data_IF_192314325128
#
_entry.id   IF_192314325128
#
_cell.length_a   1.000
_cell.length_b   1.000
_cell.length_c   1.000
_cell.angle_alpha   90.00
_cell.angle_beta   90.00
_cell.angle_gamma   90.00
#
_symmetry.space_group_name_H-M   'P 1'
#
loop_
_entity.id
_entity.type
_entity.pdbx_description
1 polymer ?
#
# COMPACT_ATOMS: atom_id res chain seq x y z
N UNK A 1 -83.37 15.49 -3.46
CA UNK A 1 -82.04 15.15 -4.27
C UNK A 1 -80.43 15.78 -3.89
N UNK A 2 -80.64 17.10 -3.03
CA UNK A 2 -79.36 17.57 -2.39
C UNK A 2 -79.22 17.03 -1.53
N UNK A 3 -79.54 16.18 -0.49
CA UNK A 3 -78.92 15.73 0.50
C UNK A 3 -78.01 14.58 0.46
N UNK A 4 -78.35 13.57 -1.03
CA UNK A 4 -77.52 12.46 -0.78
C UNK A 4 -76.39 12.40 -1.74
N UNK A 5 -75.93 13.67 -2.42
CA UNK A 5 -74.63 14.17 -2.70
C UNK A 5 -73.80 14.55 -1.57
N UNK A 6 -73.68 14.90 -0.59
CA UNK A 6 -73.01 15.58 0.67
C UNK A 6 -72.31 14.21 1.15
N UNK A 7 -73.35 13.26 1.69
CA UNK A 7 -73.02 12.26 2.43
C UNK A 7 -71.53 11.21 1.89
N UNK A 8 -71.87 11.19 0.51
CA UNK A 8 -70.90 10.58 -0.36
C UNK A 8 -69.26 11.03 -0.76
N UNK A 9 -69.76 12.56 -0.43
CA UNK A 9 -68.56 13.00 -0.59
C UNK A 9 -67.73 12.86 0.70
N UNK A 10 -68.37 13.37 2.23
CA UNK A 10 -67.96 12.94 3.70
C UNK A 10 -67.16 11.24 3.40
N UNK A 11 -67.76 10.26 2.87
CA UNK A 11 -66.92 9.18 3.16
C UNK A 11 -65.99 8.85 2.12
N UNK A 12 -65.63 9.44 0.64
CA UNK A 12 -65.11 9.21 0.08
C UNK A 12 -63.28 10.26 0.68
N UNK A 13 -64.00 11.34 1.96
CA UNK A 13 -62.42 11.68 2.72
C UNK A 13 -62.40 11.31 3.72
N UNK A 14 -62.98 10.27 4.02
CA UNK A 14 -62.47 9.31 5.29
C UNK A 14 -62.00 7.96 5.28
N UNK A 15 -62.06 7.66 3.75
CA UNK A 15 -60.87 6.55 3.07
C UNK A 15 -59.71 7.00 2.64
N UNK A 16 -59.60 8.48 2.93
CA UNK A 16 -57.92 8.89 2.11
C UNK A 16 -57.00 9.00 3.20
N UNK A 17 -57.58 8.88 4.32
CA UNK A 17 -56.27 9.30 5.95
C UNK A 17 -56.08 8.43 6.53
N UNK A 18 -55.99 7.05 6.01
CA UNK A 18 -55.83 5.57 6.87
C UNK A 18 -54.56 5.03 6.31
N UNK A 19 -54.05 5.55 5.10
CA UNK A 19 -53.06 4.79 4.13
C UNK A 19 -51.65 5.87 4.56
N UNK A 20 -50.96 6.56 5.85
CA UNK A 20 -49.93 6.78 6.14
C UNK A 20 -49.75 5.55 7.09
N UNK A 21 -49.13 4.70 6.52
CA UNK A 21 -48.60 3.31 7.43
C UNK A 21 -47.38 3.80 7.68
N UNK A 22 -46.42 4.01 8.67
CA UNK A 22 -45.61 4.28 9.30
C UNK A 22 -44.96 3.46 8.63
N UNK A 23 -43.96 4.09 7.49
CA UNK A 23 -42.62 3.45 7.41
C UNK A 23 -41.87 3.83 8.67
N UNK A 24 -41.93 2.61 9.71
CA UNK A 24 -40.53 2.81 10.71
C UNK A 24 -39.42 2.50 9.68
N UNK A 25 -38.70 3.48 9.38
CA UNK A 25 -37.55 3.49 8.78
C UNK A 25 -36.43 2.76 9.97
N UNK A 26 -36.00 1.21 9.75
CA UNK A 26 -35.20 0.91 10.74
C UNK A 26 -34.07 1.17 10.05
N UNK A 27 -33.35 2.34 10.76
CA UNK A 27 -32.04 2.41 10.11
C UNK A 27 -31.26 1.27 10.48
N UNK A 28 -30.58 0.72 9.06
CA UNK A 28 -29.75 -0.20 8.82
C UNK A 28 -28.65 0.13 10.64
N UNK A 29 -28.46 -1.26 11.03
CA UNK A 29 -27.45 -1.26 12.10
C UNK A 29 -26.32 -0.57 11.53
N UNK A 30 -25.51 0.48 11.87
CA UNK A 30 -24.30 1.27 11.31
C UNK A 30 -23.27 0.16 12.14
N UNK A 31 -22.96 -0.77 11.06
CA UNK A 31 -21.73 -1.71 10.58
C UNK A 31 -20.53 -0.20 11.30
N UNK A 32 -19.86 -0.84 12.37
CA UNK A 32 -18.58 -0.19 13.30
C UNK A 32 -17.94 0.37 12.22
N UNK A 33 -17.93 1.43 11.91
CA UNK A 33 -16.40 1.76 10.85
C UNK A 33 -15.37 0.78 11.30
N UNK A 34 -14.67 0.10 10.47
CA UNK A 34 -13.31 -0.12 10.43
C UNK A 34 -12.56 0.64 11.62
N UNK A 35 -11.41 0.20 12.62
CA UNK A 35 -10.73 1.19 12.89
C UNK A 35 -9.49 1.95 11.69
N UNK A 36 -9.50 2.94 11.42
CA UNK A 36 -9.08 2.98 10.24
C UNK A 36 -7.66 3.12 11.04
N UNK A 37 -6.29 2.20 10.07
CA UNK A 37 -5.19 1.87 10.50
C UNK A 37 -4.33 3.31 10.86
N UNK A 38 -3.97 3.11 12.16
CA UNK A 38 -3.47 3.63 12.73
C UNK A 38 -2.09 4.41 12.05
N UNK A 39 -1.65 5.45 11.53
CA UNK A 39 -0.76 5.93 10.86
C UNK A 39 0.48 6.11 11.90
N UNK A 40 1.92 5.98 11.62
CA UNK A 40 3.00 6.12 12.68
C UNK A 40 3.30 7.23 12.74
N UNK A 41 4.01 7.40 14.42
CA UNK A 41 4.12 8.24 15.17
C UNK A 41 5.29 8.83 14.91
N UNK A 42 5.54 10.03 14.99
CA UNK A 42 7.20 10.52 14.96
C UNK A 42 7.82 10.88 16.53
N UNK A 43 8.15 10.28 16.98
CA UNK A 43 9.00 10.52 17.97
C UNK A 43 10.57 10.91 17.52
N UNK A 44 11.19 12.02 18.33
CA UNK A 44 12.35 12.02 18.02
C UNK A 44 13.03 13.28 18.65
N UNK A 45 14.42 12.88 19.21
CA UNK A 45 15.30 13.25 20.38
C UNK A 45 16.91 13.07 20.21
N UNK A 46 17.57 13.83 20.77
CA UNK A 46 18.74 13.83 21.02
C UNK A 46 19.23 12.38 22.03
N UNK A 47 20.60 11.68 21.00
CA UNK A 47 20.53 10.60 22.06
C UNK A 47 21.43 10.70 23.43
N UNK A 48 20.76 10.49 24.14
CA UNK A 48 21.52 10.24 25.91
C UNK A 48 22.04 9.29 26.45
N UNK A 49 22.85 9.16 26.95
CA UNK A 49 23.54 8.14 28.13
C UNK A 49 22.28 7.17 28.39
N UNK A 50 22.44 5.87 28.28
CA UNK A 50 21.61 4.86 28.74
C UNK A 50 21.92 3.93 29.57
N UNK A 51 21.59 3.47 31.02
CA UNK A 51 22.19 2.10 31.27
C UNK A 51 21.62 1.29 31.10
N UNK A 52 20.68 1.09 30.75
CA UNK A 52 20.19 -0.39 29.68
C UNK A 52 20.56 -0.74 28.70
N UNK A 53 21.04 -2.05 28.93
CA UNK A 53 22.01 -2.47 27.35
C UNK A 53 21.66 -2.31 25.83
N UNK A 54 19.82 -2.59 26.13
CA UNK A 54 19.41 -2.30 24.74
C UNK A 54 18.43 -0.94 24.33
N UNK A 55 18.44 -1.10 23.15
CA UNK A 55 17.47 0.51 22.75
C UNK A 55 18.21 1.73 22.97
N UNK A 56 17.94 2.86 22.17
CA UNK A 56 18.20 3.87 22.01
C UNK A 56 17.38 5.04 23.25
N UNK A 57 17.84 5.79 24.47
CA UNK A 57 16.98 6.65 24.57
C UNK A 57 17.67 8.34 24.28
N UNK A 58 16.46 8.68 23.68
CA UNK A 58 16.31 9.94 22.94
C UNK A 58 15.57 11.04 24.29
N UNK A 59 16.12 12.05 23.89
CA UNK A 59 15.44 13.29 25.25
C UNK A 59 15.23 14.04 23.88
N UNK A 60 14.00 15.33 23.93
CA UNK A 60 13.88 16.32 23.66
C UNK A 60 13.81 17.77 24.48
N UNK A 61 13.88 18.59 24.18
CA UNK A 61 13.19 19.97 24.81
C UNK A 61 11.78 20.22 24.74
N UNK A 62 11.04 19.67 24.56
CA UNK A 62 9.47 20.27 24.02
C UNK A 62 8.78 19.30 25.34
N UNK A 63 8.73 19.97 26.21
CA UNK A 63 8.26 19.41 27.06
C UNK A 63 6.42 19.11 27.48
N UNK A 64 6.01 19.40 26.60
CA UNK A 64 4.58 19.27 26.19
C UNK A 64 4.59 17.74 25.14
N UNK A 65 5.78 17.50 24.43
CA UNK A 65 5.70 16.39 23.97
C UNK A 65 5.13 15.05 24.86
N UNK A 66 4.31 13.98 25.15
CA UNK A 66 4.35 13.17 25.95
C UNK A 66 5.09 12.13 25.79
N UNK A 67 6.51 12.31 24.48
CA UNK A 67 7.68 11.58 24.52
C UNK A 67 8.69 12.13 24.55
N UNK A 68 8.88 12.85 25.00
CA UNK A 68 9.93 13.77 24.75
C UNK A 68 11.54 12.85 25.69
N UNK A 69 11.22 12.24 26.58
CA UNK A 69 11.86 11.07 26.55
C UNK A 69 10.90 9.95 26.58
N UNK A 70 11.92 8.93 25.66
CA UNK A 70 11.65 7.53 24.86
C UNK A 70 12.91 6.73 24.90
N UNK A 71 12.25 5.51 24.76
CA UNK A 71 13.35 4.49 24.46
C UNK A 71 13.07 4.16 23.66
N UNK A 72 13.85 3.96 22.27
CA UNK A 72 13.67 3.40 20.89
C UNK A 72 14.60 2.19 20.41
N UNK A 73 13.71 1.09 20.44
CA UNK A 73 14.38 -0.10 19.45
C UNK A 73 14.05 -0.66 18.45
N UNK A 74 15.14 0.24 17.89
CA UNK A 74 15.82 0.00 16.43
C UNK A 74 15.37 -1.34 15.57
N UNK A 75 15.50 -2.33 16.36
CA UNK A 75 14.98 -3.59 15.56
C UNK A 75 15.73 -4.01 14.19
N UNK A 76 15.10 -4.39 13.43
CA UNK A 76 15.50 -4.38 12.01
C UNK A 76 15.08 -3.06 10.92
N UNK A 77 14.68 -1.94 11.63
CA UNK A 77 13.82 -0.84 10.99
C UNK A 77 14.95 -0.13 10.21
N UNK A 78 14.77 0.42 9.15
CA UNK A 78 15.67 1.21 7.99
C UNK A 78 16.42 2.42 8.77
N UNK A 79 17.58 2.83 9.11
CA UNK A 79 18.17 3.65 9.89
C UNK A 79 18.78 4.45 8.37
N UNK A 80 18.32 5.35 8.01
CA UNK A 80 18.74 6.54 7.17
C UNK A 80 19.32 7.83 7.41
N UNK A 81 20.23 8.08 6.14
CA UNK A 81 20.95 9.39 6.59
C UNK A 81 20.26 10.27 5.92
N UNK A 82 19.81 11.52 6.48
CA UNK A 82 18.90 12.59 5.90
C UNK A 82 19.49 13.28 4.59
N UNK A 83 20.80 13.45 4.84
CA UNK A 83 21.43 13.91 3.86
C UNK A 83 21.50 13.51 2.35
N UNK A 84 21.78 12.33 2.76
CA UNK A 84 22.22 10.97 1.54
C UNK A 84 20.91 10.86 0.88
N UNK A 85 20.16 10.00 1.82
CA UNK A 85 18.68 9.32 1.51
C UNK A 85 19.78 7.51 1.88
N UNK A 86 20.74 7.37 1.87
CA UNK A 86 21.69 5.89 2.02
C UNK A 86 21.35 5.55 3.08
N UNK A 87 21.59 4.05 3.71
CA UNK A 87 21.71 3.49 4.89
C UNK A 87 22.77 4.39 5.80
N UNK A 88 22.43 4.36 6.92
CA UNK A 88 23.54 4.95 7.74
C UNK A 88 23.57 3.58 8.78
N UNK A 89 24.87 3.16 9.23
CA UNK A 89 25.76 2.20 10.46
C UNK A 89 25.00 2.80 11.88
N UNK A 90 24.20 1.70 12.22
CA UNK A 90 24.02 2.14 13.90
C UNK A 90 25.19 2.37 14.47
N UNK A 91 25.98 1.35 14.57
CA UNK A 91 27.66 2.02 15.29
C UNK A 91 27.92 3.49 15.12
N UNK A 92 27.71 4.45 13.82
CA UNK A 92 27.71 5.50 13.51
C UNK A 92 26.84 6.28 14.87
N UNK A 93 25.93 6.32 14.56
CA UNK A 93 25.10 6.95 16.22
C UNK A 93 25.71 6.92 17.51
N UNK A 94 25.85 8.46 17.63
CA UNK A 94 26.65 9.36 18.69
C UNK A 94 25.79 9.74 19.69
N UNK A 95 26.39 9.79 20.99
CA UNK A 95 25.53 10.39 22.02
C UNK A 95 25.57 12.23 21.53
N UNK A 96 24.27 12.61 21.85
CA UNK A 96 24.77 13.63 21.29
C UNK A 96 23.91 14.22 19.81
N UNK A 97 23.68 13.10 18.95
CA UNK A 97 23.56 13.04 17.55
C UNK A 97 21.37 12.93 17.98
N UNK A 98 21.03 13.49 16.75
CA UNK A 98 19.88 14.04 16.70
C UNK A 98 18.96 12.47 15.77
N UNK A 99 18.19 11.99 16.33
CA UNK A 99 17.16 11.11 15.41
C UNK A 99 15.53 11.55 15.32
N UNK A 100 15.04 11.60 14.39
CA UNK A 100 13.90 11.26 13.59
C UNK A 100 13.26 10.16 13.74
N UNK A 101 12.46 9.39 14.60
CA UNK A 101 12.11 7.99 14.39
C UNK A 101 10.27 8.24 14.12
N UNK A 102 9.92 7.00 12.80
CA UNK A 102 8.57 7.06 12.79
C UNK A 102 8.35 5.57 13.96
N UNK A 103 7.45 5.67 14.64
CA UNK A 103 7.27 4.01 15.59
C UNK A 103 5.36 3.79 15.58
N UNK A 104 5.31 2.93 15.14
CA UNK A 104 3.88 1.99 15.54
C UNK A 104 2.92 2.85 16.84
N UNK A 105 1.53 2.84 16.97
CA UNK A 105 0.91 3.38 17.92
C UNK A 105 1.03 2.42 18.99
N UNK A 106 1.71 1.84 19.27
CA UNK A 106 1.60 0.65 20.88
C UNK A 106 3.47 1.28 21.29
N UNK A 107 2.89 1.88 22.73
CA UNK A 107 4.11 1.81 23.58
C UNK A 107 4.03 0.92 24.93
N UNK A 108 4.86 0.60 25.38
CA UNK A 108 5.30 0.37 26.92
C UNK A 108 4.67 1.11 27.61
N UNK A 109 4.21 0.88 29.04
CA UNK A 109 3.56 1.91 30.39
C UNK A 109 4.96 1.95 31.04
N UNK A 110 6.22 1.84 30.83
CA UNK A 110 7.43 2.08 31.34
C UNK A 110 7.64 3.45 31.42
N UNK A 111 8.57 3.96 32.57
CA UNK A 111 8.92 5.18 32.58
C UNK A 111 10.49 5.28 32.46
N UNK A 112 11.25 5.50 31.31
CA UNK A 112 10.70 6.53 30.13
C UNK A 112 9.49 5.11 29.40
N UNK A 113 8.86 5.77 28.61
CA UNK A 113 7.99 4.33 27.53
C UNK A 113 9.45 3.87 26.41
N UNK A 114 8.99 2.74 26.38
CA UNK A 114 9.42 2.23 25.12
C UNK A 114 9.02 2.20 23.96
N UNK A 115 9.71 1.71 22.71
CA UNK A 115 8.59 1.67 21.35
C UNK A 115 9.62 1.19 20.64
N UNK A 116 8.83 0.50 19.36
CA UNK A 116 9.85 -0.08 18.51
C UNK A 116 9.58 0.95 17.36
N UNK A 117 10.87 1.08 16.49
CA UNK A 117 11.13 1.57 15.36
C UNK A 117 9.93 1.02 13.63
N UNK A 118 9.82 1.81 13.04
CA UNK A 118 9.29 1.69 11.73
C UNK A 118 10.38 1.86 10.91
N UNK A 119 10.48 3.14 10.78
CA UNK A 119 12.31 3.60 9.78
C UNK A 119 12.83 5.00 11.13
N UNK A 120 13.58 5.04 11.08
CA UNK A 120 14.77 6.02 11.50
C UNK A 120 15.37 7.07 10.71
N UNK A 121 15.59 8.03 11.13
CA UNK A 121 16.34 9.13 10.23
C UNK A 121 17.40 9.82 11.03
N UNK A 122 18.65 9.79 11.01
CA UNK A 122 19.23 10.33 11.65
C UNK A 122 20.13 11.44 10.69
N UNK A 123 21.56 12.72 11.02
CA UNK A 123 22.11 13.17 9.89
C UNK A 123 21.51 14.09 9.52
N UNK A 124 20.24 14.99 9.78
CA UNK A 124 19.59 16.16 9.71
C UNK A 124 20.15 17.13 9.66
N UNK A 125 20.49 18.13 9.08
CA UNK A 125 21.52 19.18 8.89
C UNK A 125 20.68 20.25 9.64
N UNK A 126 21.01 20.86 10.36
CA UNK A 126 20.72 22.31 11.88
C UNK A 126 19.55 22.78 10.66
N UNK A 127 19.73 23.27 9.82
CA UNK A 127 18.81 24.01 8.75
C UNK A 127 17.82 23.50 7.80
N UNK A 128 17.96 22.36 7.71
CA UNK A 128 17.09 21.75 7.16
C UNK A 128 15.93 20.66 8.07
N UNK A 129 14.66 20.73 7.44
CA UNK A 129 13.71 20.09 7.68
C UNK A 129 14.03 18.14 7.65
N UNK A 130 13.41 17.52 9.09
CA UNK A 130 13.68 16.29 8.55
C UNK A 130 12.86 15.71 7.54
N UNK A 131 12.79 14.16 6.91
CA UNK A 131 12.20 13.77 6.05
C UNK A 131 11.01 13.70 6.64
N UNK A 132 9.55 13.24 6.31
CA UNK A 132 8.67 12.21 6.89
C UNK A 132 8.11 11.36 6.33
N UNK A 133 7.92 10.47 7.45
CA UNK A 133 7.48 9.10 6.88
C UNK A 133 6.12 9.00 6.23
N UNK A 134 5.86 8.30 5.55
CA UNK A 134 4.40 7.66 5.24
C UNK A 134 3.97 6.43 4.49
N UNK A 135 2.28 6.00 4.94
CA UNK A 135 2.35 4.50 4.05
C UNK A 135 1.16 5.33 2.76
N UNK A 136 1.37 5.30 1.74
CA UNK A 136 0.55 5.23 0.57
C UNK A 136 -1.22 4.44 1.01
N UNK A 137 -1.85 5.38 1.02
CA UNK A 137 -2.94 4.86 1.23
C UNK A 137 -4.18 4.46 -0.24
N UNK A 138 -3.90 5.25 -1.12
CA UNK A 138 -4.37 5.12 -2.60
C UNK A 138 -3.74 5.39 -3.33
N UNK A 139 -3.81 4.99 -4.70
CA UNK A 139 -3.21 4.96 -6.02
C UNK A 139 -2.93 6.42 -6.02
N UNK A 140 -1.90 6.79 -6.64
CA UNK A 140 -1.86 8.16 -7.04
C UNK A 140 -2.74 8.80 -7.91
N UNK A 141 -3.56 10.27 -7.69
CA UNK A 141 -4.17 10.36 -8.74
C UNK A 141 -3.78 11.76 -9.06
N UNK A 142 -4.10 12.07 -10.74
CA UNK A 142 -3.74 13.13 -11.17
C UNK A 142 -4.73 14.47 -10.76
N UNK A 143 -4.55 15.36 -10.34
CA UNK A 143 -4.88 16.35 -10.03
C UNK A 143 -5.47 17.59 -11.31
N UNK A 144 -6.08 18.69 -11.20
CA UNK A 144 -6.26 20.04 -12.17
C UNK A 144 -5.17 20.07 -12.82
N UNK A 145 -4.42 20.57 -13.65
CA UNK A 145 -2.75 20.68 -14.04
C UNK A 145 -1.72 19.59 -14.10
N UNK A 146 -0.70 19.76 -14.33
CA UNK A 146 -0.10 18.45 -14.37
C UNK A 146 0.82 17.62 -13.68
N UNK A 147 -0.12 18.11 -11.89
CA UNK A 147 0.67 17.79 -10.54
C UNK A 147 -0.41 16.51 -10.24
N UNK A 148 0.75 15.55 -9.38
CA UNK A 148 -0.11 14.39 -9.14
C UNK A 148 -0.24 14.49 -7.43
N UNK A 149 -1.51 13.86 -6.67
CA UNK A 149 -1.69 13.76 -5.39
C UNK A 149 -1.40 12.66 -4.91
N UNK A 150 -0.51 12.22 -3.74
CA UNK A 150 -0.22 10.92 -3.11
C UNK A 150 -1.62 11.32 -2.29
N UNK A 151 -2.07 10.28 -1.54
CA UNK A 151 -2.77 9.98 -0.53
C UNK A 151 -2.22 9.26 0.37
N UNK A 152 -2.45 9.35 1.75
CA UNK A 152 -1.92 8.25 2.68
C UNK A 152 -2.61 8.21 3.85
N UNK A 153 -2.04 7.05 4.26
CA UNK A 153 -3.00 6.42 5.67
C UNK A 153 -2.87 7.82 6.64
N UNK A 154 -3.92 7.77 7.31
CA UNK A 154 -4.33 9.10 8.35
C UNK A 154 -5.06 10.15 7.39
N UNK A 155 -5.21 10.41 6.20
CA UNK A 155 -6.15 11.35 5.15
C UNK A 155 -4.98 12.49 4.92
N UNK A 156 -3.63 12.46 5.28
CA UNK A 156 -2.60 13.21 4.77
C UNK A 156 -2.49 13.48 3.28
N UNK A 157 -2.29 14.47 2.26
CA UNK A 157 -1.92 14.69 0.95
C UNK A 157 -0.75 14.59 0.51
N UNK A 158 0.45 14.49 0.00
CA UNK A 158 1.36 14.84 -0.92
C UNK A 158 1.18 15.40 -2.33
N UNK A 159 1.35 17.11 -2.53
CA UNK A 159 1.67 16.98 -4.37
C UNK A 159 3.31 16.65 -4.90
N UNK A 160 3.02 15.88 -5.81
CA UNK A 160 4.63 15.61 -6.37
C UNK A 160 4.56 16.20 -8.16
N UNK A 161 5.46 16.38 -8.73
CA UNK A 161 5.99 17.24 -9.72
C UNK A 161 6.61 16.38 -10.59
N UNK A 162 6.80 16.68 -12.00
CA UNK A 162 7.82 16.02 -13.00
C UNK A 162 9.27 15.61 -12.35
N UNK A 163 9.74 17.11 -11.63
CA UNK A 163 11.15 17.33 -10.73
C UNK A 163 11.04 16.43 -9.49
N UNK A 164 9.96 15.59 -8.74
CA UNK A 164 10.20 14.79 -8.00
C UNK A 164 11.17 13.64 -8.48
N UNK A 165 11.88 13.44 -7.35
CA UNK A 165 12.71 12.47 -7.54
C UNK A 165 12.13 11.28 -6.42
N UNK A 166 12.75 9.54 -7.40
CA UNK A 166 12.14 8.67 -6.73
C UNK A 166 13.60 7.59 -6.87
N UNK A 167 13.85 7.29 -5.36
CA UNK A 167 14.83 6.42 -5.31
C UNK A 167 14.47 5.04 -4.24
N UNK A 168 14.85 3.87 -4.73
CA UNK A 168 14.52 2.73 -4.09
C UNK A 168 15.31 2.32 -2.90
N UNK A 169 14.57 1.94 -1.88
CA UNK A 169 15.75 1.07 -0.79
C UNK A 169 16.26 -0.28 -1.49
N UNK A 170 18.10 0.36 -0.74
CA UNK A 170 18.45 -0.94 -1.22
C UNK A 170 18.60 -2.02 -2.29
N UNK A 171 18.08 -1.51 -3.34
CA UNK A 171 17.54 -2.29 -4.59
C UNK A 171 17.91 -1.42 -5.42
N UNK A 172 18.21 -1.66 -6.86
CA UNK A 172 19.19 -1.28 -8.17
C UNK A 172 17.86 -1.16 -8.84
N UNK A 173 16.74 -1.38 -8.64
CA UNK A 173 15.58 -1.60 -9.59
C UNK A 173 14.87 0.00 -9.79
N UNK A 174 14.19 0.44 -10.45
CA UNK A 174 13.97 1.80 -10.78
C UNK A 174 12.95 2.23 -10.58
N UNK A 175 12.04 3.10 -9.25
CA UNK A 175 11.15 3.26 -8.81
C UNK A 175 10.15 4.32 -9.45
N UNK A 176 8.88 4.38 -9.61
CA UNK A 176 8.58 5.32 -10.91
C UNK A 176 6.74 5.23 -9.58
N UNK A 177 6.70 6.89 -9.82
CA UNK A 177 5.43 7.39 -9.42
C UNK A 177 4.11 5.84 -9.00
N UNK A 178 4.16 5.28 -10.60
CA UNK A 178 3.11 4.16 -10.85
C UNK A 178 3.29 2.81 -9.73
N UNK A 179 4.86 2.83 -9.24
CA UNK A 179 5.17 1.94 -7.97
C UNK A 179 4.55 2.30 -6.64
N UNK A 180 3.70 3.45 -6.78
CA UNK A 180 3.50 3.95 -5.22
C UNK A 180 1.90 3.41 -5.56
N UNK A 181 1.60 1.89 -4.59
CA UNK A 181 0.39 1.51 -4.72
C UNK A 181 0.33 1.19 -3.48
N UNK A 182 -1.22 0.87 -2.75
CA UNK A 182 -1.90 1.25 -1.15
C UNK A 182 -0.67 0.31 -0.36
N UNK A 183 -0.56 0.60 0.80
CA UNK A 183 0.43 0.02 1.96
C UNK A 183 1.95 0.07 1.15
N UNK A 184 2.84 1.05 0.65
CA UNK A 184 3.54 1.34 0.41
C UNK A 184 4.34 2.12 0.93
N UNK A 185 5.51 2.11 1.72
CA UNK A 185 6.13 2.87 2.76
C UNK A 185 7.37 3.78 1.94
N UNK A 186 7.07 5.07 2.05
CA UNK A 186 7.92 6.14 1.68
C UNK A 186 8.73 7.27 2.81
N UNK A 187 9.45 7.80 2.69
CA UNK A 187 10.38 8.59 2.85
C UNK A 187 10.42 9.65 2.46
N UNK A 188 10.03 10.79 2.42
CA UNK A 188 9.82 12.03 2.13
C UNK A 188 10.85 13.17 2.03
N UNK A 189 11.26 14.14 1.56
CA UNK A 189 12.15 15.18 1.43
C UNK A 189 11.47 16.56 0.89
N UNK A 190 11.06 17.38 1.51
CA UNK A 190 9.58 18.61 0.57
C UNK A 190 10.70 19.91 0.38
N UNK A 191 10.21 20.22 -0.58
CA UNK A 191 11.20 21.85 -0.90
C UNK A 191 10.19 22.97 0.31
N UNK A 192 10.61 24.12 -0.15
CA UNK A 192 10.36 24.90 0.56
C UNK A 192 8.64 25.76 0.28
N UNK A 193 8.32 25.11 -0.58
CA UNK A 193 6.94 25.36 -1.21
C UNK A 193 5.97 23.75 -0.63
N UNK A 194 6.52 22.78 0.57
CA UNK A 194 5.87 21.44 0.84
C UNK A 194 5.37 20.49 -0.20
N UNK A 195 6.33 20.92 -1.76
CA UNK A 195 6.01 19.60 -2.45
C UNK A 195 7.12 18.48 -2.56
N UNK A 196 6.97 17.27 -2.72
CA UNK A 196 7.74 16.32 -2.68
C UNK A 196 8.80 16.79 -3.69
N UNK A 197 10.09 16.53 -2.80
CA UNK A 197 11.36 17.11 -3.66
C UNK A 197 12.13 15.60 -3.74
N UNK A 198 12.28 14.68 -2.77
CA UNK A 198 12.49 13.38 -2.91
C UNK A 198 11.98 12.53 -2.49
N UNK A 199 11.70 11.23 -3.05
CA UNK A 199 10.71 10.25 -2.52
C UNK A 199 11.66 8.86 -2.26
N UNK A 200 12.16 8.55 -1.04
CA UNK A 200 12.92 7.25 -0.76
C UNK A 200 11.57 5.90 -0.74
N UNK A 201 11.42 5.05 -1.45
CA UNK A 201 10.37 4.37 -1.63
C UNK A 201 11.16 2.84 -0.72
N UNK A 202 10.66 2.52 0.34
CA UNK A 202 10.57 1.26 0.85
C UNK A 202 9.68 0.05 0.62
N UNK A 203 10.87 -1.34 0.02
CA UNK A 203 9.79 -2.10 -0.84
C UNK A 203 8.94 -3.03 0.10
N UNK A 204 8.55 -3.08 1.06
CA UNK A 204 8.02 -3.84 2.36
C UNK A 204 6.68 -3.84 1.65
N UNK A 205 6.14 -3.43 1.04
CA UNK A 205 4.60 -2.99 0.69
C UNK A 205 4.33 -3.89 -0.44
N UNK A 206 5.46 -4.43 -1.15
CA UNK A 206 5.50 -5.91 -1.92
C UNK A 206 5.78 -7.15 -1.26
N UNK A 207 4.43 -8.15 -2.36
CA UNK A 207 5.10 -9.74 -1.82
C UNK A 207 6.11 -10.30 -2.58
N UNK A 208 6.57 -9.27 -3.42
CA UNK A 208 7.44 -9.79 -4.27
C UNK A 208 7.92 -9.13 -5.40
N UNK A 209 9.07 -9.56 -6.23
CA UNK A 209 9.47 -9.20 -7.74
C UNK A 209 8.59 -9.53 -9.18
N UNK A 210 8.53 -8.96 -9.71
CA UNK A 210 8.56 -9.79 -11.22
C UNK A 210 9.43 -9.07 -12.43
N UNK A 211 10.01 -8.75 -12.77
CA UNK A 211 10.44 -8.87 -13.77
C UNK A 211 10.33 -8.80 -15.49
N UNK A 212 9.46 -8.52 -16.40
CA UNK A 212 9.57 -8.89 -17.63
C UNK A 212 10.66 -9.12 -18.98
N UNK A 213 10.79 -9.38 -19.56
CA UNK A 213 11.70 -9.08 -20.70
C UNK A 213 11.24 -9.79 -21.94
N UNK A 214 11.98 -8.87 -22.92
CA UNK A 214 11.72 -9.36 -24.43
C UNK A 214 12.46 -10.32 -24.72
N UNK A 215 12.44 -11.51 -24.98
CA UNK A 215 13.79 -12.00 -25.43
C UNK A 215 13.67 -12.09 -27.06
N UNK A 216 15.09 -12.03 -27.26
CA UNK A 216 15.47 -11.91 -29.42
C UNK A 216 14.54 -13.24 -29.65
N UNK A 217 13.93 -13.07 -30.61
CA UNK A 217 12.91 -13.72 -31.39
C UNK A 217 11.14 -13.55 -31.00
N UNK A 218 11.30 -12.54 -30.18
CA UNK A 218 10.11 -12.00 -29.97
C UNK A 218 9.20 -12.54 -28.66
N UNK A 219 9.79 -13.40 -27.72
CA UNK A 219 9.58 -14.18 -26.99
C UNK A 219 9.14 -13.41 -25.74
N UNK A 220 8.53 -13.71 -24.70
CA UNK A 220 8.04 -12.66 -23.30
C UNK A 220 8.28 -13.76 -22.28
N UNK A 221 9.31 -13.14 -21.66
CA UNK A 221 9.36 -14.06 -20.20
C UNK A 221 9.34 -12.96 -18.79
N UNK A 222 9.29 -14.08 -17.66
CA UNK A 222 8.73 -13.21 -16.24
C UNK A 222 9.58 -13.95 -15.83
N UNK A 223 10.37 -12.98 -15.13
CA UNK A 223 11.21 -13.42 -13.55
C UNK A 223 10.55 -13.10 -12.64
N UNK A 224 10.22 -13.93 -11.64
CA UNK A 224 9.96 -13.93 -9.87
C UNK A 224 10.95 -13.98 -8.98
N UNK A 225 11.12 -13.04 -8.08
CA UNK A 225 11.88 -13.49 -7.20
C UNK A 225 13.83 -13.21 -7.36
N UNK A 226 13.99 -12.82 -8.60
CA UNK A 226 15.23 -12.70 -9.32
C UNK A 226 15.36 -12.06 -10.92
N UNK A 227 16.45 -12.27 -11.35
CA UNK A 227 16.52 -11.14 -12.16
C UNK A 227 16.99 -12.67 -13.53
N UNK A 228 17.08 -11.94 -14.79
CA UNK A 228 17.19 -12.73 -16.29
C UNK A 228 18.78 -13.10 -16.33
N UNK A 229 19.75 -12.39 -15.18
CA UNK A 229 21.08 -12.89 -15.29
C UNK A 229 21.84 -13.37 -14.32
N UNK A 230 20.51 -13.74 -13.34
CA UNK A 230 21.31 -14.36 -11.70
C UNK A 230 20.80 -15.98 -12.02
N UNK A 231 21.06 -16.70 -10.53
CA UNK A 231 20.81 -17.91 -10.49
C UNK A 231 19.91 -17.92 -9.61
N UNK A 232 19.20 -16.87 -9.28
CA UNK A 232 17.87 -16.61 -8.13
C UNK A 232 16.71 -16.09 -8.76
N UNK A 233 15.46 -16.82 -8.69
CA UNK A 233 14.14 -16.53 -9.06
C UNK A 233 13.84 -17.58 -10.05
N UNK A 234 12.35 -17.98 -9.99
CA UNK A 234 11.77 -18.21 -11.51
C UNK A 234 11.54 -17.66 -12.39
N UNK A 235 11.95 -18.40 -13.83
CA UNK A 235 11.85 -17.38 -14.62
C UNK A 235 10.70 -18.12 -15.87
N UNK A 236 9.50 -18.13 -16.21
CA UNK A 236 8.50 -18.41 -17.02
C UNK A 236 8.38 -17.79 -18.25
N UNK A 237 7.74 -18.64 -19.52
CA UNK A 237 7.38 -18.21 -20.53
C UNK A 237 6.09 -17.80 -20.31
N UNK A 238 5.95 -16.49 -21.20
CA UNK A 238 4.56 -15.85 -21.50
C UNK A 238 4.06 -16.49 -22.99
N UNK A 239 2.57 -16.29 -22.90
CA UNK A 239 1.48 -16.09 -24.56
C UNK A 239 1.83 -14.96 -24.70
N UNK A 240 1.28 -14.65 -25.83
CA UNK A 240 0.82 -13.24 -26.01
C UNK A 240 -0.70 -13.64 -27.40
N UNK A 241 -1.48 -13.11 -27.01
CA UNK A 241 -2.61 -12.78 -27.14
C UNK A 241 -2.68 -12.02 -29.02
N UNK A 242 -3.20 -12.19 -29.73
CA UNK A 242 -2.94 -11.24 -31.06
C UNK A 242 -2.55 -9.95 -30.97
N UNK A 243 -3.38 -9.24 -30.17
CA UNK A 243 -2.99 -7.97 -29.49
C UNK A 243 -1.81 -7.52 -29.15
N UNK A 244 -1.33 -8.28 -28.53
CA UNK A 244 0.41 -8.25 -27.86
C UNK A 244 0.41 -8.36 -26.63
N UNK A 245 -0.49 -8.62 -26.03
CA UNK A 245 -0.77 -9.02 -24.36
C UNK A 245 0.03 -9.59 -24.06
N UNK A 246 1.18 -9.59 -23.21
CA UNK A 246 1.68 -10.88 -22.31
C UNK A 246 1.17 -11.78 -21.18
N UNK A 247 0.61 -12.63 -21.46
CA UNK A 247 0.00 -13.38 -20.46
C UNK A 247 1.01 -14.26 -19.64
N UNK A 248 0.85 -14.53 -18.37
CA UNK A 248 1.77 -15.24 -17.59
C UNK A 248 1.07 -16.13 -16.97
N UNK A 249 1.67 -17.57 -16.53
CA UNK A 249 1.13 -18.51 -16.16
C UNK A 249 0.96 -18.69 -14.41
N UNK A 250 -0.21 -18.51 -14.24
CA UNK A 250 -0.86 -17.83 -12.88
C UNK A 250 -0.59 -18.83 -11.72
N UNK A 251 -0.18 -20.30 -12.03
CA UNK A 251 0.30 -21.10 -10.99
C UNK A 251 1.62 -21.02 -10.64
N UNK A 252 2.57 -21.00 -11.90
CA UNK A 252 3.83 -20.70 -11.94
C UNK A 252 4.01 -19.87 -11.29
N UNK A 253 3.89 -18.21 -11.38
CA UNK A 253 3.97 -17.00 -11.31
C UNK A 253 4.15 -16.39 -9.35
N UNK A 254 2.81 -17.20 -8.95
CA UNK A 254 1.88 -17.12 -7.79
C UNK A 254 2.58 -17.78 -7.15
N UNK A 255 3.01 -18.83 -7.06
CA UNK A 255 4.13 -20.30 -6.13
C UNK A 255 5.17 -19.71 -6.09
N UNK A 256 5.64 -18.97 -7.22
CA UNK A 256 6.98 -18.30 -7.57
C UNK A 256 7.20 -17.22 -6.26
N UNK A 257 6.26 -16.39 -6.16
CA UNK A 257 5.90 -15.47 -5.27
C UNK A 257 5.39 -15.80 -3.94
N UNK A 258 5.29 -16.96 -3.64
CA UNK A 258 4.74 -17.27 -2.38
C UNK A 258 3.43 -17.37 -2.39
N UNK A 259 2.04 -17.45 -3.02
CA UNK A 259 0.94 -17.67 -2.66
C UNK A 259 0.58 -19.48 -2.70
N UNK A 260 -0.66 -19.47 -2.56
CA UNK A 260 -1.16 -21.05 -2.69
C UNK A 260 -2.07 -21.10 -4.10
N UNK A 261 -1.99 -21.77 -4.73
CA UNK A 261 -2.64 -22.13 -6.11
C UNK A 261 -3.53 -23.25 -5.87
N UNK A 262 -5.04 -23.03 -6.29
CA UNK A 262 -5.86 -24.45 -6.37
C UNK A 262 -7.02 -23.79 -7.46
N UNK A 263 -7.26 -25.33 -7.55
CA UNK A 263 -8.27 -25.06 -8.85
C UNK A 263 -9.63 -25.55 -8.34
N UNK A 264 -10.80 -24.60 -8.20
CA UNK A 264 -12.19 -24.62 -8.13
C UNK A 264 -13.00 -24.59 -8.92
N UNK A 265 -13.86 -25.71 -9.01
CA UNK A 265 -14.92 -26.04 -9.97
C UNK A 265 -15.72 -24.83 -10.79
N UNK A 266 -16.34 -24.10 -9.61
CA UNK A 266 -16.81 -23.12 -9.97
C UNK A 266 -16.10 -21.61 -9.92
N UNK A 267 -15.14 -21.04 -9.67
CA UNK A 267 -14.04 -19.79 -9.41
C UNK A 267 -13.41 -20.02 -10.28
N UNK A 268 -12.60 -21.60 -10.89
CA UNK A 268 -11.64 -22.11 -11.42
C UNK A 268 -10.22 -21.44 -11.01
N UNK A 269 -9.31 -20.82 -11.15
CA UNK A 269 -7.91 -20.43 -10.32
C UNK A 269 -8.34 -19.88 -9.18
N UNK A 270 -8.02 -20.41 -8.08
CA UNK A 270 -8.09 -19.43 -6.76
C UNK A 270 -6.48 -18.97 -6.07
N UNK A 271 -5.89 -18.00 -6.10
CA UNK A 271 -4.71 -17.65 -5.26
C UNK A 271 -5.42 -17.30 -4.07
N UNK A 272 -4.41 -17.80 -2.82
CA UNK A 272 -4.51 -17.38 -1.71
C UNK A 272 -2.83 -17.22 -1.15
N UNK A 273 -3.07 -16.41 0.24
CA UNK A 273 -2.27 -15.91 0.95
C UNK A 273 -2.38 -16.26 2.41
N UNK A 274 -1.54 -17.21 3.27
CA UNK A 274 -2.00 -17.12 4.51
C UNK A 274 -3.38 -17.65 5.10
N UNK A 275 -3.87 -18.10 3.87
CA UNK A 275 -5.58 -18.94 3.97
C UNK A 275 -6.34 -18.33 3.89
N UNK A 276 -5.86 -16.36 3.03
CA UNK A 276 -6.73 -15.48 2.26
C UNK A 276 -6.93 -15.78 1.21
N UNK A 277 -8.54 -15.97 0.60
CA UNK A 277 -8.18 -15.53 -1.04
C UNK A 277 -8.05 -14.04 -1.39
N UNK A 278 -6.94 -14.28 -2.06
CA UNK A 278 -6.20 -13.07 -3.17
C UNK A 278 -7.66 -12.92 -3.71
N UNK A 279 -7.40 -13.56 -4.93
CA UNK A 279 -8.12 -13.50 -6.51
C UNK A 279 -8.89 -14.59 -6.70
N UNK A 280 -9.30 -14.86 -7.45
CA UNK A 280 -9.76 -16.06 -8.23
C UNK A 280 -10.83 -15.92 -10.04
N UNK A 281 -10.29 -16.46 -10.77
CA UNK A 281 -10.38 -16.10 -12.52
C UNK A 281 -10.68 -17.54 -12.73
N UNK A 282 -11.82 -17.16 -13.67
CA UNK A 282 -12.14 -18.06 -14.48
C UNK A 282 -11.59 -18.28 -16.37
N UNK A 283 -11.85 -19.64 -16.73
CA UNK A 283 -11.49 -18.95 -18.32
C UNK A 283 -12.20 -18.36 -19.00
N UNK A 284 -11.73 -17.71 -19.62
CA UNK A 284 -11.69 -16.68 -20.86
C UNK A 284 -13.41 -15.78 -19.87
N UNK A 285 -12.88 -15.44 -19.16
CA UNK A 285 -13.31 -14.18 -17.68
C UNK A 285 -12.64 -13.24 -18.62
N UNK A 286 -13.39 -12.05 -18.22
CA UNK A 286 -12.84 -10.51 -18.59
C UNK A 286 -12.52 -10.10 -16.86
N UNK A 287 -12.52 -10.73 -15.96
CA UNK A 287 -12.48 -9.76 -14.52
C UNK A 287 -12.04 -11.22 -13.97
N UNK A 288 -11.29 -10.55 -13.05
CA UNK A 288 -11.00 -11.77 -11.66
C UNK A 288 -12.02 -11.18 -10.86
N UNK A 289 -12.34 -12.23 -9.73
CA UNK A 289 -12.81 -12.06 -8.15
C UNK A 289 -11.83 -11.63 -7.60
N UNK A 290 -12.46 -10.64 -6.71
CA UNK A 290 -10.98 -10.35 -5.52
C UNK A 290 -12.06 -9.85 -4.40
N UNK A 291 -11.62 -9.72 -2.86
CA UNK A 291 -12.69 -8.97 -1.66
C UNK A 291 -13.42 -8.47 -1.86
N UNK A 292 -13.04 -7.70 -3.13
CA UNK A 292 -13.60 -5.83 -2.82
C UNK A 292 -14.73 -6.19 -4.32
N UNK A 293 -15.02 -7.36 -4.51
CA UNK A 293 -15.49 -7.49 -6.02
C UNK A 293 -14.84 -7.80 -7.25
N UNK A 294 -15.70 -8.00 -8.10
CA UNK A 294 -15.10 -8.32 -9.55
C UNK A 294 -14.35 -7.62 -10.40
N UNK A 295 -13.42 -7.22 -10.77
CA UNK A 295 -12.56 -6.23 -11.90
C UNK A 295 -11.86 -6.82 -12.81
N UNK A 296 -12.16 -5.78 -13.82
CA UNK A 296 -11.61 -5.96 -15.11
C UNK A 296 -10.21 -6.17 -15.27
N UNK A 297 -9.82 -6.98 -16.15
CA UNK A 297 -8.55 -7.39 -16.86
C UNK A 297 -8.49 -6.43 -18.18
N UNK A 298 -6.97 -6.83 -18.26
CA UNK A 298 -6.69 -5.78 -19.83
C UNK A 298 -6.45 -6.68 -20.81
N UNK A 299 -6.68 -8.01 -20.80
CA UNK A 299 -7.06 -9.37 -21.83
C UNK A 299 -7.99 -10.29 -20.81
N UNK A 300 -8.64 -10.99 -21.64
CA UNK A 300 -9.58 -12.42 -21.28
C UNK A 300 -8.45 -13.59 -20.69
N UNK A 301 -8.82 -14.20 -19.73
CA UNK A 301 -8.22 -15.33 -19.26
C UNK A 301 -8.00 -16.18 -20.02
N UNK A 302 -6.86 -16.96 -20.30
CA UNK A 302 -6.59 -18.40 -21.57
C UNK A 302 -6.35 -19.48 -20.32
N UNK A 303 -6.93 -20.45 -20.68
CA UNK A 303 -6.69 -21.81 -20.19
C UNK A 303 -6.18 -23.05 -21.37
N UNK A 304 -5.19 -22.78 -21.63
CA UNK A 304 -4.15 -23.56 -22.54
C UNK A 304 -3.68 -24.63 -21.97
N UNK A 305 -4.02 -25.98 -22.05
CA UNK A 305 -2.87 -27.23 -21.86
C UNK A 305 -3.19 -27.56 -20.73
N UNK A 306 -4.61 -27.30 -20.02
CA UNK A 306 -4.34 -27.04 -18.62
C UNK A 306 -3.98 -25.97 -17.61
N UNK A 307 -2.97 -25.11 -18.30
CA UNK A 307 -2.14 -24.13 -17.57
C UNK A 307 -3.57 -22.89 -17.66
N UNK A 308 -3.63 -21.91 -17.11
CA UNK A 308 -4.35 -20.88 -16.82
C UNK A 308 -3.29 -19.63 -17.03
N UNK A 309 -3.75 -18.92 -17.67
CA UNK A 309 -2.63 -17.36 -17.84
C UNK A 309 -3.53 -16.07 -17.80
N UNK A 310 -3.15 -15.01 -16.81
CA UNK A 310 -3.51 -13.75 -17.16
C UNK A 310 -2.92 -12.83 -17.74
N UNK A 311 -2.92 -11.93 -17.94
CA UNK A 311 -2.67 -10.41 -18.79
C UNK A 311 -0.83 -10.38 -16.98
N UNK A 312 0.09 -10.78 -17.91
CA UNK A 312 1.11 -10.08 -16.47
C UNK A 312 1.11 -9.31 -15.75
N UNK A 313 1.07 -7.85 -16.50
CA UNK A 313 0.89 -6.80 -15.55
C UNK A 313 -0.02 -6.72 -14.29
N UNK A 314 -1.55 -7.30 -14.89
CA UNK A 314 -2.74 -7.23 -13.92
C UNK A 314 -2.43 -8.81 -13.49
N UNK A 315 -1.78 -9.36 -13.43
CA UNK A 315 -1.28 -10.82 -12.34
C UNK A 315 -0.42 -9.95 -11.34
N UNK A 316 0.39 -9.13 -11.79
CA UNK A 316 1.62 -8.44 -11.21
C UNK A 316 0.83 -7.72 -10.13
N UNK A 317 -0.11 -7.28 -10.24
CA UNK A 317 -0.80 -5.54 -10.02
C UNK A 317 -1.53 -6.38 -8.66
N UNK A 318 -2.37 -7.48 -9.28
CA UNK A 318 -3.33 -8.47 -8.02
C UNK A 318 -2.35 -9.12 -7.06
N UNK A 319 -1.25 -9.84 -7.49
CA UNK A 319 -0.42 -10.17 -5.89
C UNK A 319 0.75 -9.79 -5.51
N UNK A 320 0.21 -8.17 -5.78
CA UNK A 320 1.47 -6.95 -5.00
C UNK A 320 2.60 -7.06 -5.50
N UNK A 321 3.02 -7.64 -6.56
CA UNK A 321 4.23 -7.81 -6.76
C UNK A 321 5.18 -6.43 -7.37
N UNK A 322 6.33 -5.80 -7.24
CA UNK A 322 7.07 -4.90 -7.75
C UNK A 322 7.08 -5.41 -9.49
N UNK A 323 6.85 -4.83 -10.29
CA UNK A 323 6.80 -5.02 -11.94
C UNK A 323 7.75 -4.14 -12.49
N UNK A 324 8.58 -4.82 -13.11
CA UNK A 324 9.78 -4.14 -14.18
C UNK A 324 9.53 -4.70 -15.41
N UNK A 325 9.78 -3.79 -16.24
CA UNK A 325 9.97 -4.28 -17.70
C UNK A 325 11.62 -3.78 -17.92
N UNK A 326 12.02 -4.76 -18.54
CA UNK A 326 13.36 -4.29 -19.23
C UNK A 326 13.79 -4.75 -20.34
#
# INVERSE_FOLDING_TARGET
MKKLTAVLLALALAASLSLTAFAEETEAPEVPAEPEPASAVRVWGKVTPWDAKEGLYLTNDDENDPMHEVVVHLGDAPLVDAATGLPMERDSIKEGDTLYVWVGPAATMSLPPQVFATVAVGNVAADAAAPEYYEVAAVPVKSEGSNTIIQFVGGKTLEVTDKTEYTPWLTRQIVRLEDLIPGTQILVWKDDAGKAEKILVFGYAYEGYMTMMTAPLGNVLVCVNGDFNGTEGAQFQCKKTEEGVAMAPVRKVAEAAGFDVRWDRTLGAVISKGGETVLSVRPDAVTIQTSEGDVDISAPCILDEGVTYLPADDLAMWLNLFFTRG
#
